data_IF_835800235508
#
_entry.id   IF_835800235508
#
_cell.length_a   1.000
_cell.length_b   1.000
_cell.length_c   1.000
_cell.angle_alpha   90.00
_cell.angle_beta   90.00
_cell.angle_gamma   90.00
#
_symmetry.space_group_name_H-M   'P 1'
#
loop_
_entity.id
_entity.type
_entity.pdbx_description
1 polymer ?
#
# COMPACT_ATOMS: atom_id res chain seq x y z
N UNK A 1 1.24 17.65 8.19
CA UNK A 1 -0.25 17.89 6.97
C UNK A 1 -0.55 16.70 6.46
N UNK A 2 -1.01 15.46 6.79
CA UNK A 2 -0.84 14.66 5.71
C UNK A 2 -2.17 14.87 4.90
N UNK A 3 -2.18 14.90 3.72
CA UNK A 3 -3.58 15.29 2.63
C UNK A 3 -3.71 14.06 2.72
N UNK A 4 -5.15 13.57 3.08
CA UNK A 4 -5.96 12.61 3.38
C UNK A 4 -6.34 12.87 1.68
N UNK A 5 -5.55 11.81 0.38
CA UNK A 5 -6.19 11.50 -0.34
C UNK A 5 -7.07 10.56 -0.70
N UNK A 6 -8.25 10.17 0.10
CA UNK A 6 -8.90 9.00 0.43
C UNK A 6 -10.69 9.91 -0.35
N UNK A 7 -10.95 10.32 -1.73
CA UNK A 7 -12.06 10.52 -2.13
C UNK A 7 -12.65 9.78 -3.45
N UNK A 8 -11.89 8.63 -3.61
CA UNK A 8 -12.07 7.70 -4.48
C UNK A 8 -11.85 6.35 -4.73
N UNK A 9 -12.02 5.31 -3.35
CA UNK A 9 -11.48 4.07 -3.54
C UNK A 9 -12.90 3.59 -3.93
N UNK A 10 -13.25 3.37 -5.17
CA UNK A 10 -14.30 2.40 -6.03
C UNK A 10 -13.20 1.09 -5.98
N UNK A 11 -14.57 0.22 -5.58
CA UNK A 11 -13.65 -1.28 -5.65
C UNK A 11 -12.25 -1.63 -6.52
N UNK A 12 -11.35 -2.11 -6.24
CA UNK A 12 -10.21 -2.66 -7.17
C UNK A 12 -9.89 -3.79 -7.42
N UNK A 13 -9.85 -4.42 -8.82
CA UNK A 13 -10.22 -5.65 -9.14
C UNK A 13 -8.86 -6.69 -8.17
N UNK A 14 -8.80 -7.84 -7.86
CA UNK A 14 -7.73 -8.13 -7.18
C UNK A 14 -6.82 -8.60 -8.23
N UNK A 15 -6.61 -8.61 -9.59
CA UNK A 15 -5.72 -7.81 -10.43
C UNK A 15 -4.67 -6.98 -10.00
N UNK A 16 -5.73 -6.08 -9.43
CA UNK A 16 -4.28 -4.88 -8.98
C UNK A 16 -3.74 -4.62 -7.73
N UNK A 17 -4.30 -5.60 -6.88
CA UNK A 17 -3.14 -5.77 -5.97
C UNK A 17 -1.78 -6.40 -6.51
N UNK A 18 -1.99 -7.79 -7.04
CA UNK A 18 -0.03 -8.26 -7.71
C UNK A 18 -0.14 -7.21 -8.36
N UNK A 19 -0.10 -5.97 -9.12
CA UNK A 19 0.46 -5.03 -9.59
C UNK A 19 0.64 -3.72 -8.75
N UNK A 20 0.09 -4.05 -7.76
CA UNK A 20 0.81 -2.76 -7.07
C UNK A 20 1.63 -3.81 -5.64
N UNK A 21 1.69 -4.47 -5.60
CA UNK A 21 2.14 -5.32 -4.74
C UNK A 21 3.78 -5.29 -5.22
N UNK A 22 3.94 -5.86 -6.41
CA UNK A 22 4.90 -6.01 -7.44
C UNK A 22 5.59 -4.42 -7.72
N UNK A 23 4.86 -3.42 -7.44
CA UNK A 23 5.19 -1.96 -7.94
C UNK A 23 5.99 -1.52 -6.55
N UNK A 24 5.57 -1.34 -5.23
CA UNK A 24 5.72 -1.45 -3.71
C UNK A 24 6.84 -1.44 -3.93
N UNK A 25 7.04 -3.19 -4.22
CA UNK A 25 8.70 -4.09 -3.98
C UNK A 25 9.70 -3.82 -4.67
N UNK A 26 9.22 -3.53 -5.78
CA UNK A 26 10.30 -2.54 -6.87
C UNK A 26 10.49 -1.08 -6.53
N UNK A 27 9.44 -0.48 -5.83
CA UNK A 27 9.86 0.81 -5.06
C UNK A 27 10.87 0.96 -4.10
N UNK A 28 11.38 -0.46 -3.36
CA UNK A 28 11.65 -0.70 -2.03
C UNK A 28 10.74 -0.48 -0.62
N UNK A 29 9.73 -0.71 -0.98
CA UNK A 29 8.86 -1.17 -0.05
C UNK A 29 8.75 -2.01 1.01
N UNK A 30 8.95 -2.69 1.53
CA UNK A 30 8.85 -4.13 2.43
C UNK A 30 7.29 -4.05 2.95
N UNK A 31 6.71 -5.37 2.73
CA UNK A 31 5.07 -5.95 3.08
C UNK A 31 5.38 -6.49 4.67
N UNK A 32 4.58 -5.65 5.58
CA UNK A 32 4.38 -6.05 6.81
C UNK A 32 3.52 -7.36 6.75
N UNK A 33 4.40 -8.62 7.60
CA UNK A 33 3.37 -9.80 7.43
C UNK A 33 2.01 -10.21 8.18
N UNK A 34 2.19 -9.20 9.29
CA UNK A 34 0.88 -8.88 10.23
C UNK A 34 -0.38 -8.35 9.74
N UNK A 35 0.15 -7.57 8.27
CA UNK A 35 -1.09 -6.48 7.71
C UNK A 35 -0.91 -6.61 6.18
N UNK A 36 -0.65 -7.43 5.30
CA UNK A 36 -0.30 -7.84 3.61
C UNK A 36 -1.08 -6.13 3.05
N UNK A 37 -2.10 -5.49 4.34
CA UNK A 37 -2.46 -4.04 3.46
C UNK A 37 -1.36 -3.28 3.74
N UNK A 38 -0.82 -3.04 4.50
CA UNK A 38 0.86 -2.55 4.81
C UNK A 38 1.61 -2.39 4.79
N UNK A 39 2.82 -1.85 3.76
CA UNK A 39 4.06 -1.15 3.41
C UNK A 39 4.53 -0.07 3.78
N UNK A 40 5.80 -0.75 4.01
CA UNK A 40 6.96 0.48 5.00
C UNK A 40 8.43 0.75 4.45
N UNK A 41 8.34 1.55 3.96
CA UNK A 41 10.30 2.19 3.59
C UNK A 41 10.45 2.89 3.89
N UNK A 42 12.11 2.54 4.75
CA UNK A 42 12.68 3.52 5.14
C UNK A 42 13.91 4.13 4.92
N UNK A 43 13.61 5.28 4.17
CA UNK A 43 14.48 5.87 3.70
C UNK A 43 15.26 7.40 4.42
N UNK A 44 16.60 7.23 4.95
CA UNK A 44 17.15 8.40 5.10
C UNK A 44 16.98 9.18 6.62
N UNK A 45 16.30 8.05 7.59
CA UNK A 45 15.43 8.40 8.71
C UNK A 45 13.73 8.72 8.60
N UNK A 46 13.43 8.88 6.98
CA UNK A 46 12.12 8.74 7.34
C UNK A 46 11.24 8.07 6.94
N UNK A 47 10.32 7.30 7.51
CA UNK A 47 9.21 6.23 7.54
C UNK A 47 7.93 6.38 6.61
N UNK A 48 8.51 5.77 5.30
CA UNK A 48 7.08 6.01 4.54
C UNK A 48 6.02 4.47 4.69
N UNK A 49 4.86 5.19 5.17
CA UNK A 49 3.81 4.01 5.31
C UNK A 49 2.97 4.18 4.30
N UNK A 50 2.85 3.45 3.55
CA UNK A 50 1.70 2.88 2.59
C UNK A 50 0.69 2.13 2.84
N UNK A 51 -0.44 2.39 3.39
CA UNK A 51 -1.48 1.46 3.49
C UNK A 51 -2.70 1.64 2.15
N UNK A 52 -2.23 0.33 1.57
CA UNK A 52 -3.44 -0.35 0.37
C UNK A 52 -4.28 -1.16 1.74
N UNK A 53 -5.37 -0.12 1.52
CA UNK A 53 -6.72 -0.28 1.64
C UNK A 53 -7.33 -1.10 0.34
N UNK A 54 -7.00 -2.22 -0.39
CA UNK A 54 -7.91 -3.45 -1.24
C UNK A 54 -9.10 -3.32 -0.23
N UNK A 55 -10.58 -2.85 -0.58
CA UNK A 55 -11.58 -3.26 -0.37
C UNK A 55 -11.74 -4.98 -0.70
N UNK A 56 -10.81 -5.90 0.05
CA UNK A 56 -11.48 -7.23 0.29
C UNK A 56 -13.44 -7.18 0.41
N UNK A 57 -13.45 -7.42 -0.70
CA UNK A 57 -14.84 -8.31 -0.74
C UNK A 57 -15.19 -9.30 -0.48
N UNK A 58 -15.11 -9.53 1.22
CA UNK A 58 -15.25 -11.16 1.74
C UNK A 58 -17.19 -10.71 2.25
#
# INVERSE_FOLDING_TARGET
MLKKVLHGMKQAPRAWYSRIDGYLLEQGFNKIENKPTLYVKVSNGDTQLCHCMLMICS
#
